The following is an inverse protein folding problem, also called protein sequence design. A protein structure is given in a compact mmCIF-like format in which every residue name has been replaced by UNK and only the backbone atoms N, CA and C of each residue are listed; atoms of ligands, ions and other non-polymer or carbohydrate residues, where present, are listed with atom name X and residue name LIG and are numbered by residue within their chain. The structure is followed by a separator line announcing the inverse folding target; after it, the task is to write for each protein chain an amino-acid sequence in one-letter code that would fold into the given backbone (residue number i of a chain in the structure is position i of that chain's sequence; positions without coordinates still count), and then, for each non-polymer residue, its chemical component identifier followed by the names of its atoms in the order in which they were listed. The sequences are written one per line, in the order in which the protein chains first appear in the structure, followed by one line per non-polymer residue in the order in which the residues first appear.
data_IF_376638948734
#
_entry.id   IF_376638948734
#
_cell.length_a   1.000
_cell.length_b   1.000
_cell.length_c   1.000
_cell.angle_alpha   90.00
_cell.angle_beta   90.00
_cell.angle_gamma   90.00
#
_symmetry.space_group_name_H-M   'P 1'
#
loop_
_entity.id
_entity.type
_entity.pdbx_description
1 polymer ?
#
# COMPACT_ATOMS: atom_id res chain seq x y z
N UNK A 1 -70.10 48.15 128.66
CA UNK A 1 -69.07 49.29 128.90
C UNK A 1 -70.48 50.66 128.99
N UNK A 2 -70.49 50.94 130.33
CA UNK A 2 -70.96 52.24 130.72
C UNK A 2 -72.75 52.47 129.88
N UNK A 3 -73.28 53.28 130.75
CA UNK A 3 -73.26 53.88 132.20
C UNK A 3 -74.17 55.22 131.81
N UNK A 4 -75.21 55.66 132.75
CA UNK A 4 -75.53 57.29 133.19
C UNK A 4 -76.95 56.91 132.60
N UNK A 5 -78.20 56.98 133.39
CA UNK A 5 -78.57 58.29 134.47
C UNK A 5 -79.41 59.42 133.51
N UNK A 6 -80.53 60.29 134.09
CA UNK A 6 -81.08 60.40 135.52
C UNK A 6 -82.88 60.73 135.45
N UNK A 7 -83.24 61.06 136.38
CA UNK A 7 -84.40 60.78 137.03
C UNK A 7 -85.65 61.98 136.41
N UNK A 8 -86.68 62.52 136.88
CA UNK A 8 -87.86 63.57 136.36
C UNK A 8 -87.88 64.28 137.95
N UNK A 9 -88.85 65.27 137.43
CA UNK A 9 -90.37 65.06 138.40
C UNK A 9 -91.62 66.08 138.10
N UNK A 10 -92.77 65.63 138.73
CA UNK A 10 -93.83 66.72 139.35
C UNK A 10 -94.29 67.94 138.57
N UNK A 11 -95.86 68.41 138.62
CA UNK A 11 -96.76 68.41 139.82
C UNK A 11 -98.12 68.91 138.95
N UNK A 12 -98.84 68.25 138.98
CA UNK A 12 -100.19 67.96 140.13
C UNK A 12 -100.04 69.42 140.57
N UNK A 13 -101.86 69.97 141.22
CA UNK A 13 -103.28 70.00 140.91
C UNK A 13 -104.19 70.90 141.32
N UNK A 14 -105.27 70.90 141.30
CA UNK A 14 -106.13 71.68 142.36
C UNK A 14 -106.95 73.01 141.34
N UNK A 15 -108.77 72.84 141.31
CA UNK A 15 -109.59 73.03 142.09
C UNK A 15 -109.89 73.94 142.65
N UNK A 16 -111.14 74.09 143.04
CA UNK A 16 -111.97 75.74 143.30
C UNK A 16 -112.62 76.08 144.79
N UNK A 17 -113.38 77.02 144.91
CA UNK A 17 -114.76 76.36 145.03
C UNK A 17 -115.79 77.93 144.58
N UNK A 18 -117.13 77.57 144.58
CA UNK A 18 -118.35 78.09 145.25
C UNK A 18 -118.58 79.54 145.82
N UNK A 19 -119.58 79.82 144.47
CA UNK A 19 -120.78 80.54 145.05
C UNK A 19 -121.19 81.07 146.83
N UNK A 20 -122.14 81.89 147.03
CA UNK A 20 -123.14 82.21 147.74
C UNK A 20 -122.58 82.98 148.95
N UNK A 21 -123.16 83.47 149.94
CA UNK A 21 -124.96 83.32 149.98
C UNK A 21 -125.88 84.10 150.46
N UNK A 22 -126.99 84.02 150.37
CA UNK A 22 -128.56 84.89 150.98
C UNK A 22 -128.73 86.06 151.03
N UNK A 23 -129.90 86.77 151.19
CA UNK A 23 -131.06 86.44 152.32
C UNK A 23 -132.33 87.08 151.87
N UNK A 24 -133.22 86.75 151.48
CA UNK A 24 -134.73 87.13 151.96
C UNK A 24 -135.87 88.26 151.67
N UNK A 25 -136.33 88.49 151.32
CA UNK A 25 -138.04 89.08 151.76
C UNK A 25 -138.40 90.20 150.69
N UNK A 26 -139.60 91.00 150.96
CA UNK A 26 -140.37 90.42 150.14
C UNK A 26 -141.21 91.78 149.28
N UNK A 27 -140.65 91.64 147.38
CA UNK A 27 -141.56 92.36 147.29
C UNK A 27 -141.11 92.09 145.34
N UNK A 28 -141.64 92.40 144.44
CA UNK A 28 -140.87 92.19 142.96
C UNK A 28 -140.59 90.98 142.71
N UNK A 29 -140.03 89.87 143.21
CA UNK A 29 -139.16 88.51 142.98
C UNK A 29 -139.91 87.86 141.95
N UNK A 30 -141.02 87.55 141.18
CA UNK A 30 -141.68 86.97 140.42
C UNK A 30 -141.38 87.05 139.38
N UNK A 31 -140.15 87.99 138.56
CA UNK A 31 -140.12 87.96 136.99
C UNK A 31 -138.89 87.33 136.90
N UNK A 32 -137.84 86.72 137.49
CA UNK A 32 -136.81 85.73 137.51
C UNK A 32 -136.71 84.29 137.18
N UNK A 33 -137.85 83.75 138.22
CA UNK A 33 -137.76 82.80 137.98
C UNK A 33 -138.08 81.78 136.93
N UNK A 34 -138.51 82.37 136.05
CA UNK A 34 -139.02 81.92 134.35
C UNK A 34 -137.94 81.68 133.63
N UNK A 35 -136.86 82.34 134.17
CA UNK A 35 -135.77 82.60 133.01
C UNK A 35 -134.32 81.40 133.37
N UNK A 36 -135.07 80.99 134.60
CA UNK A 36 -133.52 79.65 134.77
C UNK A 36 -133.95 78.35 134.60
N UNK A 37 -134.94 78.04 134.90
CA UNK A 37 -135.41 76.91 134.08
C UNK A 37 -135.18 76.07 133.02
N UNK A 38 -134.72 76.56 132.04
CA UNK A 38 -134.38 76.25 130.71
C UNK A 38 -133.28 75.88 130.72
N UNK A 39 -131.93 76.87 131.70
CA UNK A 39 -130.18 76.12 131.75
C UNK A 39 -130.42 75.11 132.43
N UNK A 40 -130.63 75.04 133.42
CA UNK A 40 -130.70 73.93 134.30
C UNK A 40 -130.64 72.78 133.77
N UNK A 41 -131.45 72.66 132.59
CA UNK A 41 -132.48 71.54 131.86
C UNK A 41 -131.12 71.18 130.61
N UNK A 42 -130.55 72.62 130.17
CA UNK A 42 -129.21 72.72 128.97
C UNK A 42 -128.09 71.38 129.70
N UNK A 43 -127.92 71.97 130.97
CA UNK A 43 -126.74 71.51 131.77
C UNK A 43 -127.14 69.94 132.02
N UNK A 44 -128.25 70.05 132.53
CA UNK A 44 -128.38 68.39 132.68
C UNK A 44 -128.31 67.60 131.66
N UNK A 45 -128.60 68.00 130.04
CA UNK A 45 -128.73 67.15 128.90
C UNK A 45 -127.30 67.32 128.64
N UNK A 46 -126.28 68.14 128.77
CA UNK A 46 -124.96 68.41 128.48
C UNK A 46 -124.01 67.59 129.46
N UNK A 47 -124.07 67.41 130.69
CA UNK A 47 -123.80 66.99 131.36
C UNK A 47 -124.09 64.86 131.23
N UNK A 48 -125.52 65.26 130.24
CA UNK A 48 -125.60 63.52 130.52
C UNK A 48 -124.84 63.07 129.05
N UNK A 49 -124.81 63.78 128.17
CA UNK A 49 -124.12 63.85 127.10
C UNK A 49 -122.88 63.40 127.37
N UNK A 50 -122.30 64.34 128.14
CA UNK A 50 -120.52 64.40 128.46
C UNK A 50 -120.27 62.73 129.12
N UNK A 51 -121.44 62.34 129.95
CA UNK A 51 -121.13 61.06 130.93
C UNK A 51 -121.57 60.04 129.62
N UNK A 52 -122.28 60.23 128.64
CA UNK A 52 -122.20 58.87 127.49
C UNK A 52 -121.40 58.97 126.40
N UNK A 53 -120.69 59.93 126.59
CA UNK A 53 -119.24 59.66 125.91
C UNK A 53 -117.82 59.86 126.77
N UNK A 54 -117.98 60.29 127.84
CA UNK A 54 -116.90 59.43 128.71
C UNK A 54 -117.68 57.47 128.67
N UNK A 55 -118.67 57.32 128.59
CA UNK A 55 -119.28 55.99 128.91
C UNK A 55 -118.49 55.26 127.76
N UNK A 56 -118.51 55.70 126.34
CA UNK A 56 -118.16 55.54 125.01
C UNK A 56 -116.48 55.54 125.52
N UNK A 57 -116.03 56.25 125.89
CA UNK A 57 -114.75 56.27 125.18
C UNK A 57 -113.74 55.37 125.50
N UNK A 58 -113.83 54.60 126.28
CA UNK A 58 -113.10 53.22 126.60
C UNK A 58 -113.74 52.00 125.81
N UNK A 59 -114.80 52.10 125.21
CA UNK A 59 -115.10 51.22 123.98
C UNK A 59 -114.46 52.12 122.32
N UNK A 60 -114.24 53.34 122.27
CA UNK A 60 -113.61 53.66 121.35
C UNK A 60 -112.09 53.48 121.17
N UNK A 61 -111.50 53.37 122.97
CA UNK A 61 -110.33 53.18 123.37
C UNK A 61 -109.79 51.60 122.96
N UNK A 62 -111.10 50.77 123.18
CA UNK A 62 -110.85 49.52 123.53
C UNK A 62 -110.80 48.91 121.58
N UNK A 63 -111.40 49.85 120.72
CA UNK A 63 -111.36 49.18 119.49
C UNK A 63 -110.15 50.22 118.67
N UNK A 64 -109.32 50.97 119.14
CA UNK A 64 -108.28 51.24 118.70
C UNK A 64 -107.01 49.84 118.93
N UNK A 65 -107.09 49.56 120.28
CA UNK A 65 -105.94 48.52 120.81
C UNK A 65 -106.76 47.39 120.21
N UNK A 66 -107.97 46.85 119.22
CA UNK A 66 -108.12 45.76 119.03
C UNK A 66 -107.63 45.75 117.33
N UNK A 67 -107.88 47.18 116.53
CA UNK A 67 -107.22 47.48 115.49
C UNK A 67 -105.95 47.94 115.62
N UNK A 68 -105.21 47.94 116.29
CA UNK A 68 -103.88 48.33 116.56
C UNK A 68 -103.21 46.37 116.80
N UNK A 69 -103.56 45.80 117.33
CA UNK A 69 -103.34 44.01 117.53
C UNK A 69 -103.80 43.47 115.96
N UNK A 70 -104.71 43.50 115.69
CA UNK A 70 -104.76 43.52 113.84
C UNK A 70 -103.71 44.19 113.00
N UNK A 71 -103.71 44.97 113.31
CA UNK A 71 -102.39 45.32 112.33
C UNK A 71 -101.00 44.94 113.32
N UNK A 72 -101.00 44.78 113.80
CA UNK A 72 -99.63 43.85 114.64
C UNK A 72 -99.53 42.77 114.11
N UNK A 73 -100.64 41.79 114.12
CA UNK A 73 -100.95 40.39 113.32
C UNK A 73 -100.65 40.50 112.20
N UNK A 74 -101.24 41.58 111.54
CA UNK A 74 -101.03 41.58 109.76
C UNK A 74 -99.51 42.21 109.51
N UNK A 75 -99.00 42.95 110.51
CA UNK A 75 -97.31 43.56 109.99
C UNK A 75 -96.29 41.74 110.58
N UNK A 76 -97.09 41.08 111.41
CA UNK A 76 -96.47 39.93 111.64
C UNK A 76 -96.46 39.02 110.71
N UNK A 77 -97.69 38.50 110.10
CA UNK A 77 -97.62 37.56 109.49
C UNK A 77 -97.11 38.22 107.71
N UNK A 78 -97.32 39.33 107.13
CA UNK A 78 -96.84 40.01 106.30
C UNK A 78 -94.97 39.26 106.68
N UNK A 79 -94.08 40.04 107.81
CA UNK A 79 -92.50 39.63 108.09
C UNK A 79 -92.54 38.20 108.09
N UNK A 80 -93.02 37.12 108.01
CA UNK A 80 -92.97 36.27 107.99
C UNK A 80 -92.88 35.69 106.16
N UNK A 81 -94.48 36.11 105.69
CA UNK A 81 -94.31 36.29 104.28
C UNK A 81 -92.51 36.80 103.72
N UNK A 82 -92.55 37.84 104.05
CA UNK A 82 -91.07 38.41 103.67
C UNK A 82 -89.80 37.66 103.89
N UNK A 83 -89.78 37.11 104.91
CA UNK A 83 -89.10 35.89 105.62
C UNK A 83 -89.05 35.00 104.39
N UNK A 84 -90.31 34.44 103.88
CA UNK A 84 -90.48 32.74 103.22
C UNK A 84 -89.88 33.41 101.68
N UNK A 85 -90.18 34.45 101.41
CA UNK A 85 -89.59 35.26 99.76
C UNK A 85 -88.33 35.32 99.96
N UNK A 86 -87.35 35.70 100.87
CA UNK A 86 -86.14 36.27 101.34
C UNK A 86 -85.71 34.99 101.15
N UNK A 87 -86.00 34.10 101.87
CA UNK A 87 -85.23 32.52 101.91
C UNK A 87 -85.59 31.77 100.88
N UNK A 88 -86.41 31.89 99.84
CA UNK A 88 -86.60 31.59 98.31
C UNK A 88 -86.24 32.46 97.35
N UNK A 89 -85.36 33.90 97.63
CA UNK A 89 -84.95 34.38 96.27
C UNK A 89 -83.43 34.14 96.98
N UNK A 90 -83.14 33.33 97.87
CA UNK A 90 -81.52 33.06 98.77
C UNK A 90 -81.37 32.10 97.64
N UNK A 91 -82.30 30.44 97.78
CA UNK A 91 -82.30 29.58 97.29
C UNK A 91 -82.17 29.47 95.86
N UNK A 92 -83.27 30.86 95.07
CA UNK A 92 -82.17 31.36 93.63
C UNK A 92 -81.35 32.00 93.40
N UNK A 93 -80.69 32.93 94.59
CA UNK A 93 -79.41 32.60 94.64
C UNK A 93 -78.16 31.67 94.32
N UNK A 94 -78.55 30.34 95.17
CA UNK A 94 -77.81 29.16 94.93
C UNK A 94 -77.71 28.75 93.37
N UNK A 95 -79.05 28.76 92.79
CA UNK A 95 -78.85 28.53 91.15
C UNK A 95 -77.82 29.52 90.10
N UNK A 96 -77.04 30.74 90.59
CA UNK A 96 -76.25 31.23 90.47
C UNK A 96 -74.80 30.29 90.29
N UNK A 97 -74.70 29.38 91.26
CA UNK A 97 -73.58 28.42 91.48
C UNK A 97 -73.34 27.31 90.30
N UNK A 98 -74.61 26.47 89.96
CA UNK A 98 -74.57 25.44 88.94
C UNK A 98 -74.70 26.57 87.59
N UNK A 99 -74.69 27.47 87.24
CA UNK A 99 -74.87 28.23 86.47
C UNK A 99 -73.22 28.74 85.75
N UNK A 100 -72.58 29.24 86.77
CA UNK A 100 -71.23 29.17 86.55
C UNK A 100 -70.39 28.48 86.25
N UNK A 101 -70.57 27.16 86.79
CA UNK A 101 -70.41 25.68 86.44
C UNK A 101 -70.49 25.26 85.10
N UNK A 102 -71.50 25.49 84.67
CA UNK A 102 -72.22 25.35 83.12
C UNK A 102 -71.60 25.97 82.22
N UNK A 103 -71.02 27.39 82.66
CA UNK A 103 -71.05 28.21 81.60
C UNK A 103 -68.81 27.51 81.69
N UNK A 104 -68.46 27.23 82.52
CA UNK A 104 -67.42 26.67 82.88
C UNK A 104 -66.63 25.24 81.73
N UNK A 105 -67.98 24.39 81.87
CA UNK A 105 -67.89 23.27 81.06
C UNK A 105 -68.51 24.10 79.64
N UNK A 106 -69.05 24.62 79.63
CA UNK A 106 -69.32 25.35 78.30
C UNK A 106 -68.40 25.56 77.54
N UNK A 107 -67.17 26.40 78.13
CA UNK A 107 -65.55 27.74 77.84
C UNK A 107 -65.22 25.80 77.49
N UNK A 108 -64.95 25.18 78.89
CA UNK A 108 -64.33 23.50 78.38
C UNK A 108 -64.48 23.04 77.18
N UNK A 109 -65.46 22.41 76.76
CA UNK A 109 -66.14 21.76 76.01
C UNK A 109 -65.93 22.37 74.54
N UNK A 110 -66.37 23.87 74.53
CA UNK A 110 -65.87 24.51 73.22
C UNK A 110 -64.28 24.69 72.97
N UNK A 111 -63.48 24.44 73.74
CA UNK A 111 -62.18 24.59 73.84
C UNK A 111 -61.89 22.97 73.17
N UNK A 112 -62.26 22.11 74.01
CA UNK A 112 -61.82 20.57 73.23
C UNK A 112 -62.60 21.28 72.12
N UNK A 113 -63.13 21.29 71.84
CA UNK A 113 -63.65 20.89 70.15
C UNK A 113 -62.84 22.01 69.11
N UNK A 114 -62.32 23.10 69.92
CA UNK A 114 -61.41 23.78 68.62
C UNK A 114 -60.36 23.37 68.54
N UNK A 115 -59.81 22.57 69.82
CA UNK A 115 -58.65 21.02 69.91
C UNK A 115 -58.65 20.11 68.99
N UNK A 116 -59.81 19.29 68.97
CA UNK A 116 -59.96 18.44 68.12
C UNK A 116 -60.83 18.96 66.43
N UNK A 117 -60.85 20.04 66.16
CA UNK A 117 -61.02 20.19 64.97
C UNK A 117 -59.50 20.50 64.63
N UNK A 118 -58.68 21.18 64.87
CA UNK A 118 -57.31 21.42 64.98
C UNK A 118 -56.73 19.98 64.47
N UNK A 119 -56.91 19.21 65.57
CA UNK A 119 -56.15 17.85 65.54
C UNK A 119 -56.36 17.10 64.21
N UNK A 120 -57.76 17.21 63.87
CA UNK A 120 -58.23 16.33 62.65
C UNK A 120 -57.85 17.56 61.09
N UNK A 121 -57.81 18.56 60.95
CA UNK A 121 -57.21 19.39 60.33
C UNK A 121 -55.77 18.99 60.28
N UNK A 122 -54.85 18.31 61.31
CA UNK A 122 -53.74 18.24 61.04
C UNK A 122 -53.85 17.37 60.80
N UNK A 123 -54.53 15.81 61.17
CA UNK A 123 -54.52 14.33 60.53
C UNK A 123 -54.53 14.75 59.03
N UNK A 124 -55.24 15.16 58.38
CA UNK A 124 -56.39 15.80 57.04
C UNK A 124 -54.75 16.04 56.16
N UNK A 125 -54.23 16.78 56.66
CA UNK A 125 -52.80 17.81 56.71
C UNK A 125 -51.43 17.06 56.33
N UNK A 126 -51.81 16.04 56.85
CA UNK A 126 -50.51 15.07 57.21
C UNK A 126 -50.58 14.07 56.63
N UNK A 127 -52.04 13.39 56.02
CA UNK A 127 -52.63 12.59 55.48
C UNK A 127 -52.47 12.99 53.52
N UNK A 128 -52.44 14.04 53.36
CA UNK A 128 -52.27 14.77 52.15
C UNK A 128 -50.68 14.61 52.00
N UNK A 129 -49.97 14.90 52.71
CA UNK A 129 -48.67 15.27 52.52
C UNK A 129 -47.85 13.50 52.37
N UNK A 130 -48.50 12.74 53.26
CA UNK A 130 -48.70 11.51 53.20
C UNK A 130 -48.58 10.70 51.41
N UNK A 131 -49.61 11.28 50.80
CA UNK A 131 -50.34 11.05 49.52
C UNK A 131 -49.31 11.61 48.61
N UNK A 132 -48.77 13.00 49.05
CA UNK A 132 -48.10 13.63 48.30
C UNK A 132 -46.51 13.05 47.85
N UNK A 133 -45.94 12.67 48.94
CA UNK A 133 -44.85 11.84 49.03
C UNK A 133 -44.80 10.79 48.24
N UNK A 134 -45.76 10.03 48.27
CA UNK A 134 -46.26 8.68 47.38
C UNK A 134 -46.10 8.42 46.25
N UNK A 135 -47.02 9.75 45.65
CA UNK A 135 -46.95 10.17 44.58
C UNK A 135 -45.64 10.33 43.92
N UNK A 136 -44.66 11.46 44.70
CA UNK A 136 -43.45 11.72 44.09
C UNK A 136 -42.41 10.60 44.08
N UNK A 137 -42.58 9.82 44.67
CA UNK A 137 -42.03 8.28 44.95
C UNK A 137 -41.68 7.41 43.80
N UNK A 138 -43.31 7.46 43.39
CA UNK A 138 -43.95 7.09 42.20
C UNK A 138 -42.89 7.21 40.91
N UNK A 139 -43.27 8.78 40.83
CA UNK A 139 -42.53 9.55 40.03
C UNK A 139 -41.36 9.15 39.97
N UNK A 140 -39.70 9.27 40.71
CA UNK A 140 -38.80 9.21 40.92
C UNK A 140 -38.30 7.80 40.62
N UNK A 141 -39.16 6.68 40.57
CA UNK A 141 -39.29 5.25 40.14
C UNK A 141 -39.24 5.04 39.18
N UNK A 142 -40.64 5.67 38.55
CA UNK A 142 -40.55 6.05 37.01
C UNK A 142 -39.38 6.05 36.05
N UNK A 143 -38.43 7.20 36.72
CA UNK A 143 -37.49 8.37 36.28
C UNK A 143 -36.53 7.38 36.23
N UNK A 144 -36.33 6.25 37.64
CA UNK A 144 -35.52 5.54 37.89
C UNK A 144 -35.57 4.12 36.80
N UNK A 145 -36.75 3.61 36.39
CA UNK A 145 -36.84 2.69 35.32
C UNK A 145 -36.39 3.18 34.14
N UNK A 146 -37.20 4.40 33.75
CA UNK A 146 -36.55 4.89 32.20
C UNK A 146 -35.14 4.85 32.44
N UNK A 147 -34.49 5.67 33.31
CA UNK A 147 -32.94 5.76 33.15
C UNK A 147 -32.42 4.12 33.48
N UNK A 148 -32.74 3.10 33.61
CA UNK A 148 -32.04 1.43 33.86
C UNK A 148 -32.34 1.16 32.24
N UNK A 149 -33.11 1.32 31.77
CA UNK A 149 -33.27 0.91 30.10
C UNK A 149 -32.48 1.92 29.11
N UNK A 150 -31.93 3.66 29.75
CA UNK A 150 -31.42 4.01 28.43
C UNK A 150 -30.11 3.30 29.07
N UNK A 151 -29.43 3.47 29.99
CA UNK A 151 -28.29 2.78 30.26
C UNK A 151 -27.85 1.48 29.71
N UNK A 152 -29.39 0.18 29.63
CA UNK A 152 -28.79 -0.93 28.82
C UNK A 152 -28.83 -0.40 27.16
N UNK A 153 -29.84 0.33 26.79
CA UNK A 153 -29.46 0.29 25.84
C UNK A 153 -28.01 0.62 25.60
N UNK A 154 -27.71 2.04 26.25
CA UNK A 154 -26.09 2.77 25.47
C UNK A 154 -25.19 1.71 25.99
N UNK A 155 -25.26 0.78 27.00
CA UNK A 155 -24.27 0.09 27.64
C UNK A 155 -24.59 -1.32 25.95
N UNK A 156 -25.70 -1.43 25.41
CA UNK A 156 -25.55 -2.41 23.96
C UNK A 156 -24.91 -1.73 23.13
N UNK A 157 -24.79 -0.09 23.08
CA UNK A 157 -24.13 0.02 22.12
C UNK A 157 -22.84 0.18 22.47
N UNK A 158 -22.25 0.63 23.35
CA UNK A 158 -20.90 0.35 23.97
C UNK A 158 -20.55 -1.05 23.53
N UNK A 159 -20.97 -2.07 23.54
CA UNK A 159 -20.33 -3.34 23.16
C UNK A 159 -20.66 -3.38 21.19
N UNK A 160 -21.74 -3.11 20.27
CA UNK A 160 -21.15 -3.11 19.26
C UNK A 160 -20.41 -2.05 18.62
N UNK A 161 -19.86 -1.00 19.45
CA UNK A 161 -18.93 -0.33 19.10
C UNK A 161 -17.27 -0.63 19.12
N UNK A 162 -17.79 -1.56 20.78
CA UNK A 162 -16.15 -1.83 20.83
C UNK A 162 -15.75 -3.25 20.06
N UNK A 163 -16.84 -4.33 19.41
CA UNK A 163 -16.57 -5.16 18.61
C UNK A 163 -16.54 -4.59 17.40
N UNK A 164 -16.74 -3.78 16.80
CA UNK A 164 -16.58 -2.86 15.16
C UNK A 164 -15.26 -2.39 15.76
N UNK A 165 -14.86 -1.80 16.61
CA UNK A 165 -13.25 -1.16 17.00
C UNK A 165 -12.40 -2.87 16.56
N UNK A 166 -12.90 -3.55 17.14
CA UNK A 166 -11.84 -5.02 16.80
C UNK A 166 -11.99 -5.48 15.75
N UNK A 167 -12.76 -5.70 15.09
CA UNK A 167 -12.55 -5.91 13.77
C UNK A 167 -12.09 -4.77 12.82
N UNK A 168 -12.34 -3.77 12.76
CA UNK A 168 -11.03 -2.43 12.02
C UNK A 168 -9.58 -3.04 12.64
N UNK A 169 -9.18 -2.96 13.62
CA UNK A 169 -8.23 -3.17 14.22
C UNK A 169 -7.60 -4.56 13.74
N UNK A 170 -8.52 -5.64 13.60
CA UNK A 170 -8.19 -6.98 12.53
C UNK A 170 -7.99 -6.50 11.14
N UNK A 171 -8.52 -5.93 10.51
CA UNK A 171 -8.77 -5.28 9.09
C UNK A 171 -7.45 -4.37 8.82
N UNK A 172 -7.10 -3.74 9.74
CA UNK A 172 -5.42 -2.62 9.62
C UNK A 172 -4.53 -3.63 9.97
N UNK A 173 -3.88 -4.02 10.64
CA UNK A 173 -3.27 -5.49 10.61
C UNK A 173 -3.42 -6.25 9.34
N UNK A 174 -4.18 -6.87 8.64
CA UNK A 174 -4.06 -7.45 7.69
C UNK A 174 -3.96 -6.43 6.52
N UNK A 175 -4.30 -5.16 6.23
CA UNK A 175 -3.59 -4.46 5.39
C UNK A 175 -2.41 -4.05 5.69
N UNK A 176 -1.84 -3.49 6.49
CA UNK A 176 -0.41 -3.79 7.11
C UNK A 176 0.48 -4.72 6.48
N UNK A 177 0.00 -6.21 7.14
CA UNK A 177 0.81 -7.07 6.37
C UNK A 177 0.75 -7.20 5.02
N UNK A 178 -0.42 -6.95 4.18
CA UNK A 178 -0.33 -6.49 2.63
C UNK A 178 0.52 -5.89 1.81
N UNK A 179 1.07 -4.69 3.04
CA UNK A 179 1.64 -3.44 2.12
C UNK A 179 3.21 -3.70 2.49
N UNK A 180 3.49 -4.33 3.64
CA UNK A 180 4.60 -5.24 4.00
C UNK A 180 5.23 -6.09 2.76
N UNK A 181 4.02 -7.51 2.51
CA UNK A 181 4.64 -8.32 1.29
C UNK A 181 4.41 -7.69 0.26
N UNK A 182 3.66 -6.33 -0.64
CA UNK A 182 3.94 -5.55 -1.51
C UNK A 182 4.90 -5.01 -1.72
N UNK A 183 5.75 -4.48 -0.72
CA UNK A 183 6.57 -3.70 0.00
C UNK A 183 8.05 -4.68 -0.56
N UNK A 184 8.22 -5.74 0.07
CA UNK A 184 9.25 -6.70 -0.18
C UNK A 184 8.84 -6.86 -1.52
N UNK A 185 7.91 -7.44 -2.31
CA UNK A 185 7.87 -7.76 -3.91
C UNK A 185 8.50 -6.64 -4.68
N UNK A 186 8.39 -5.22 -3.65
CA UNK A 186 8.86 -3.67 -4.92
C UNK A 186 10.08 -3.78 -4.92
N UNK A 187 10.89 -4.35 -3.57
CA UNK A 187 12.43 -3.93 -3.42
C UNK A 187 13.18 -5.57 -4.16
N UNK A 188 12.39 -6.46 -4.61
CA UNK A 188 13.06 -7.61 -4.97
C UNK A 188 12.98 -7.20 -6.46
N UNK A 189 11.87 -6.67 -7.00
CA UNK A 189 11.59 -6.30 -8.66
C UNK A 189 13.19 -5.09 -8.75
N UNK A 190 13.03 -4.01 -7.89
CA UNK A 190 14.15 -3.31 -7.71
C UNK A 190 15.26 -3.56 -7.48
N UNK A 191 15.53 -4.83 -6.95
CA UNK A 191 16.85 -5.83 -7.34
C UNK A 191 17.40 -6.12 -8.42
N UNK A 192 16.23 -6.90 -8.78
CA UNK A 192 16.37 -7.70 -10.38
C UNK A 192 16.50 -6.42 -11.03
N UNK A 193 16.11 -5.25 -11.52
CA UNK A 193 16.20 -4.65 -12.30
C UNK A 193 17.22 -3.41 -12.12
N UNK A 194 17.89 -3.65 -11.21
CA UNK A 194 19.16 -2.71 -11.09
C UNK A 194 20.22 -4.02 -11.43
N UNK A 195 19.89 -5.39 -11.36
CA UNK A 195 21.20 -6.37 -11.92
C UNK A 195 21.12 -6.75 -13.42
N UNK A 196 19.41 -6.32 -14.16
CA UNK A 196 19.96 -6.31 -15.37
C UNK A 196 20.07 -4.99 -15.87
N UNK A 197 20.09 -3.70 -15.35
CA UNK A 197 20.58 -2.60 -15.65
C UNK A 197 22.19 -2.33 -15.66
N UNK A 198 22.64 -3.42 -14.88
CA UNK A 198 24.30 -3.72 -14.79
C UNK A 198 24.81 -4.44 -16.12
N UNK A 199 23.94 -5.78 -15.90
CA UNK A 199 24.40 -6.59 -17.38
C UNK A 199 24.22 -6.11 -18.68
N UNK A 200 23.30 -4.86 -19.19
CA UNK A 200 23.57 -4.23 -20.09
C UNK A 200 24.52 -2.97 -20.67
N UNK A 201 24.83 -2.63 -19.11
CA UNK A 201 25.85 -1.71 -19.24
C UNK A 201 26.98 -2.26 -19.76
N UNK A 202 27.14 -3.51 -18.85
CA UNK A 202 28.37 -4.61 -19.45
C UNK A 202 28.42 -5.06 -21.05
N UNK A 203 26.97 -5.27 -21.35
CA UNK A 203 26.93 -5.49 -22.54
C UNK A 203 27.42 -4.56 -23.70
N UNK A 204 26.69 -3.67 -23.53
CA UNK A 204 27.36 -2.45 -24.14
C UNK A 204 28.58 -2.14 -24.40
N UNK A 205 29.47 -1.97 -23.75
CA UNK A 205 30.55 -1.71 -23.10
C UNK A 205 31.34 -2.88 -24.05
N UNK A 206 31.27 -4.28 -23.99
CA UNK A 206 31.66 -5.08 -24.78
C UNK A 206 31.37 -5.08 -26.14
N UNK A 207 29.79 -4.74 -26.18
CA UNK A 207 29.40 -4.59 -27.88
C UNK A 207 30.85 -3.43 -28.69
N UNK A 208 31.13 -2.06 -27.80
CA UNK A 208 31.95 -1.16 -28.37
C UNK A 208 33.60 -1.76 -28.52
N UNK A 209 33.57 -2.50 -27.49
CA UNK A 209 35.14 -3.42 -27.83
C UNK A 209 34.91 -4.20 -28.91
N UNK A 210 34.42 -4.84 -29.14
CA UNK A 210 33.99 -5.83 -29.86
C UNK A 210 33.76 -4.99 -31.95
N UNK A 211 33.10 -4.19 -31.92
CA UNK A 211 33.02 -3.13 -32.48
C UNK A 211 34.57 -2.56 -33.31
N UNK A 212 35.34 -1.92 -32.13
CA UNK A 212 36.64 -1.38 -32.45
C UNK A 212 37.39 -2.56 -33.04
N UNK A 213 37.61 -3.72 -32.07
CA UNK A 213 38.71 -5.32 -32.63
C UNK A 213 38.11 -5.57 -34.06
N UNK A 214 36.48 -5.47 -34.41
CA UNK A 214 36.06 -6.11 -35.67
C UNK A 214 37.01 -4.74 -36.66
N UNK A 215 36.72 -3.41 -36.82
CA UNK A 215 37.50 -1.78 -37.44
C UNK A 215 38.81 -2.27 -37.44
N UNK A 216 39.32 -2.86 -36.72
CA UNK A 216 40.95 -3.06 -36.55
C UNK A 216 41.42 -4.69 -37.49
N UNK A 217 40.77 -5.27 -37.32
CA UNK A 217 40.43 -6.52 -38.29
C UNK A 217 40.34 -6.36 -39.64
N UNK A 218 39.36 -5.55 -39.81
CA UNK A 218 39.15 -4.73 -41.08
C UNK A 218 39.99 -4.21 -41.78
N UNK A 219 41.06 -3.51 -40.75
CA UNK A 219 42.04 -2.61 -41.59
C UNK A 219 43.06 -3.33 -41.59
N UNK A 220 43.95 -4.52 -40.99
CA UNK A 220 44.84 -5.11 -41.07
C UNK A 220 44.43 -6.34 -42.37
N UNK A 221 43.16 -6.21 -42.70
CA UNK A 221 42.67 -7.77 -43.82
C UNK A 221 43.10 -6.53 -45.18
N UNK A 222 42.63 -5.38 -45.04
CA UNK A 222 43.05 -4.58 -46.66
C UNK A 222 44.52 -4.80 -46.54
N UNK A 223 45.34 -4.14 -45.10
CA UNK A 223 46.66 -4.11 -45.33
C UNK A 223 47.46 -5.68 -45.98
N UNK A 224 46.85 -7.02 -45.63
CA UNK A 224 47.29 -8.40 -46.41
C UNK A 224 46.88 -8.50 -47.78
N UNK A 225 45.40 -8.00 -47.93
CA UNK A 225 45.23 -7.68 -49.48
C UNK A 225 46.22 -6.88 -50.16
N UNK A 226 46.67 -5.74 -49.77
CA UNK A 226 47.63 -4.95 -50.44
C UNK A 226 49.08 -5.65 -51.07
N UNK A 227 49.48 -6.63 -49.48
CA UNK A 227 50.69 -7.30 -49.42
C UNK A 227 50.34 -8.36 -50.56
N UNK A 228 49.22 -9.33 -50.78
CA UNK A 228 49.40 -10.91 -51.22
C UNK A 228 49.33 -9.79 -52.51
N UNK A 229 48.40 -8.89 -53.36
CA UNK A 229 48.95 -8.19 -54.39
C UNK A 229 50.15 -7.71 -54.76
N UNK A 230 50.77 -7.07 -53.93
CA UNK A 230 52.44 -7.28 -54.28
C UNK A 230 53.30 -8.36 -54.44
N UNK A 231 53.27 -8.90 -53.45
CA UNK A 231 54.18 -10.40 -53.88
C UNK A 231 53.64 -11.17 -55.16
N UNK A 232 52.47 -11.16 -55.20
CA UNK A 232 51.57 -11.61 -56.71
C UNK A 232 52.15 -10.80 -58.01
N UNK A 233 52.29 -9.36 -57.60
CA UNK A 233 53.44 -8.54 -58.88
C UNK A 233 54.82 -8.71 -59.06
N UNK A 234 55.18 -8.84 -57.70
CA UNK A 234 56.33 -9.96 -57.85
C UNK A 234 56.87 -10.87 -58.26
N UNK A 235 55.68 -12.12 -58.55
CA UNK A 235 55.98 -13.32 -58.62
C UNK A 235 55.52 -13.21 -60.12
N UNK A 236 54.94 -12.49 -60.73
CA UNK A 236 54.57 -12.05 -62.42
C UNK A 236 56.05 -11.71 -62.80
N UNK A 237 56.75 -10.42 -62.09
CA UNK A 237 58.23 -10.29 -62.66
C UNK A 237 58.70 -11.25 -62.23
N UNK A 238 59.08 -12.16 -61.68
CA UNK A 238 59.77 -13.38 -61.72
C UNK A 238 59.53 -14.32 -62.21
N UNK A 239 58.42 -14.45 -63.13
CA UNK A 239 58.46 -15.28 -63.93
C UNK A 239 58.66 -14.68 -65.48
N UNK A 240 58.47 -13.00 -65.41
CA UNK A 240 59.38 -12.88 -66.97
C UNK A 240 60.65 -12.72 -67.16
N UNK A 241 60.88 -12.81 -65.77
CA UNK A 241 62.53 -12.81 -66.05
C UNK A 241 63.06 -14.11 -66.20
N UNK A 242 62.13 -15.39 -65.79
CA UNK A 242 62.84 -17.12 -65.61
C UNK A 242 62.13 -16.85 -67.20
N UNK A 243 61.28 -16.36 -67.73
CA UNK A 243 60.81 -16.75 -69.33
C UNK A 243 61.96 -16.09 -70.28
N UNK A 244 62.56 -14.93 -70.01
CA UNK A 244 63.83 -14.50 -70.33
C UNK A 244 64.89 -15.31 -70.44
N UNK A 245 65.38 -15.77 -69.13
CA UNK A 245 66.13 -16.58 -68.60
C UNK A 245 66.22 -18.04 -69.82
N UNK A 246 64.86 -18.83 -69.22
CA UNK A 246 64.54 -19.52 -70.91
C UNK A 246 65.22 -19.50 -72.14
N UNK A 247 64.53 -18.27 -72.79
CA UNK A 247 64.67 -18.10 -74.03
C UNK A 247 66.23 -17.98 -74.51
N UNK A 248 66.64 -17.24 -73.72
CA UNK A 248 68.26 -16.83 -73.26
C UNK A 248 69.26 -18.35 -73.26
N UNK A 249 68.88 -18.94 -72.32
CA UNK A 249 69.13 -20.85 -72.69
C UNK A 249 68.99 -21.14 -73.81
N UNK A 250 67.96 -21.16 -74.31
CA UNK A 250 67.20 -21.68 -75.87
C UNK A 250 68.27 -21.39 -76.65
N UNK A 251 68.57 -20.06 -76.88
CA UNK A 251 69.01 -19.16 -77.88
C UNK A 251 70.76 -19.56 -77.67
N UNK A 252 71.53 -19.73 -76.74
CA UNK A 252 72.66 -20.34 -76.38
C UNK A 252 73.05 -21.84 -76.27
N UNK A 253 72.00 -22.37 -76.74
CA UNK A 253 72.03 -24.02 -76.87
C UNK A 253 71.74 -23.87 -78.40
N UNK A 254 70.93 -23.08 -78.98
CA UNK A 254 70.97 -23.14 -80.43
C UNK A 254 72.34 -22.67 -81.49
N UNK A 255 72.96 -22.10 -80.74
CA UNK A 255 74.04 -21.18 -81.13
C UNK A 255 75.26 -22.57 -81.04
N UNK A 256 75.26 -22.89 -79.33
CA UNK A 256 76.45 -24.00 -79.58
C UNK A 256 76.04 -25.32 -80.29
N UNK A 257 74.76 -25.64 -80.90
CA UNK A 257 74.95 -26.30 -81.91
C UNK A 257 75.14 -26.28 -83.13
N UNK A 258 74.78 -24.92 -83.73
CA UNK A 258 75.47 -24.41 -84.94
C UNK A 258 76.96 -24.65 -84.75
N UNK A 259 77.62 -23.79 -83.38
CA UNK A 259 79.24 -23.48 -83.43
C UNK A 259 80.42 -25.23 -83.47
N UNK A 260 78.93 -26.21 -83.16
CA UNK A 260 79.24 -27.45 -83.01
C UNK A 260 79.14 -28.23 -84.29
N UNK A 261 78.70 -28.06 -85.16
CA UNK A 261 78.26 -28.45 -86.62
C UNK A 261 79.43 -27.64 -87.59
N UNK A 262 79.74 -26.20 -87.33
CA UNK A 262 80.90 -25.40 -87.96
C UNK A 262 82.29 -26.11 -87.37
N UNK A 263 82.09 -26.34 -86.24
CA UNK A 263 83.55 -27.34 -85.95
C UNK A 263 83.93 -28.81 -86.33
N UNK A 264 82.50 -29.28 -86.42
CA UNK A 264 82.68 -30.84 -87.58
C UNK A 264 83.40 -30.18 -89.05
N UNK A 265 82.49 -29.72 -89.69
CA UNK A 265 82.67 -28.75 -91.03
C UNK A 265 84.26 -28.92 -91.32
N UNK A 266 84.46 -27.63 -90.04
CA UNK A 266 85.87 -27.45 -90.27
C UNK A 266 87.30 -28.73 -90.08
N UNK A 267 86.80 -29.72 -89.03
CA UNK A 267 87.58 -30.43 -88.68
C UNK A 267 87.29 -31.63 -89.87
N UNK A 268 86.33 -31.73 -91.00
CA UNK A 268 85.96 -32.57 -92.58
C UNK A 268 87.10 -31.64 -93.52
N UNK A 269 86.74 -30.67 -93.79
CA UNK A 269 87.82 -29.67 -94.12
C UNK A 269 89.04 -29.78 -94.35
N UNK A 270 89.35 -30.27 -92.90
CA UNK A 270 91.05 -29.83 -92.49
C UNK A 270 91.37 -31.33 -93.17
N UNK A 271 90.55 -32.55 -92.70
CA UNK A 271 90.64 -33.89 -93.37
C UNK A 271 90.70 -33.90 -95.13
N UNK A 272 90.03 -33.27 -95.75
CA UNK A 272 89.95 -33.16 -96.79
C UNK A 272 91.12 -31.91 -96.95
N UNK A 273 91.36 -31.31 -96.79
CA UNK A 273 93.01 -31.00 -96.90
C UNK A 273 93.92 -31.40 -96.53
N UNK A 274 93.73 -32.42 -95.98
CA UNK A 274 95.24 -33.41 -95.32
C UNK A 274 95.15 -34.53 -96.38
N UNK A 275 93.84 -34.99 -96.82
CA UNK A 275 93.97 -36.11 -98.10
C UNK A 275 94.53 -35.74 -99.07
N UNK A 276 93.87 -34.25 -99.43
CA UNK A 276 94.56 -33.54 -100.91
C UNK A 276 96.26 -32.80 -100.47
N UNK A 277 96.89 -32.87 -99.65
CA UNK A 277 98.01 -32.76 -99.13
C UNK A 277 98.64 -33.82 -99.43
N UNK A 278 98.16 -35.12 -98.36
CA UNK A 278 98.67 -36.84 -99.18
C UNK A 278 98.57 -37.08 -100.09
N UNK A 279 97.60 -36.48 -101.32
CA UNK A 279 97.86 -36.82 -103.07
C UNK A 279 98.72 -36.12 -103.89
N UNK A 280 99.07 -34.90 -102.94
CA UNK A 280 100.06 -33.64 -103.54
C UNK A 280 101.36 -34.32 -103.80
N UNK A 281 101.44 -34.64 -102.30
CA UNK A 281 102.79 -35.26 -101.50
C UNK A 281 103.21 -37.26 -102.61
N UNK A 282 102.10 -37.60 -102.65
CA UNK A 282 102.11 -38.94 -103.59
C UNK A 282 102.35 -38.31 -105.21
N UNK A 283 101.79 -37.55 -105.86
CA UNK A 283 101.96 -36.89 -107.07
C UNK A 283 103.25 -36.38 -106.53
N UNK A 284 103.91 -35.77 -105.85
CA UNK A 284 105.07 -34.93 -105.98
C UNK A 284 106.32 -36.62 -106.08
N UNK A 285 105.72 -37.57 -105.33
CA UNK A 285 106.91 -38.89 -105.02
C UNK A 285 106.84 -39.23 -106.20
N UNK A 286 105.49 -39.44 -106.99
CA UNK A 286 105.47 -40.30 -108.52
C UNK A 286 106.66 -38.99 -109.46
N UNK A 287 106.23 -37.69 -109.22
CA UNK A 287 106.94 -36.98 -110.30
C UNK A 287 108.64 -37.42 -110.08
N UNK A 288 109.15 -37.22 -109.18
CA UNK A 288 110.65 -37.46 -108.42
C UNK A 288 111.42 -38.93 -108.58
N UNK A 289 110.72 -39.68 -108.52
CA UNK A 289 110.67 -41.23 -108.52
C UNK A 289 110.61 -41.58 -110.16
N UNK A 290 109.57 -41.21 -110.90
CA UNK A 290 109.61 -41.88 -112.03
C UNK A 290 110.59 -41.00 -113.20
N UNK A 291 111.29 -40.25 -113.26
CA UNK A 291 112.31 -39.76 -114.13
C UNK A 291 113.42 -40.15 -113.28
N UNK A 292 113.71 -40.35 -112.10
CA UNK A 292 115.15 -41.30 -111.08
C UNK A 292 114.86 -43.05 -112.09
N UNK A 293 113.29 -43.86 -111.86
CA UNK A 293 113.76 -44.73 -112.69
C UNK A 293 113.78 -44.73 -114.19
N UNK A 294 113.24 -44.22 -114.76
CA UNK A 294 113.39 -44.13 -116.39
C UNK A 294 115.10 -43.44 -116.69
N UNK A 295 115.65 -42.64 -115.69
CA UNK A 295 117.46 -42.55 -116.02
C UNK A 295 117.85 -44.39 -115.52
N UNK A 296 117.29 -44.61 -114.66
CA UNK A 296 118.08 -45.78 -114.13
C UNK A 296 117.89 -47.34 -115.09
N UNK A 297 116.16 -47.19 -115.89
CA UNK A 297 116.14 -47.84 -117.53
C UNK A 297 116.78 -47.13 -118.60
N UNK A 298 116.81 -45.63 -118.89
CA UNK A 298 117.87 -45.57 -119.80
C UNK A 298 119.44 -45.96 -119.58
N UNK A 299 119.79 -45.99 -118.32
CA UNK A 299 121.59 -46.50 -117.87
C UNK A 299 121.46 -48.06 -118.22
N UNK A 300 120.43 -48.62 -118.11
CA UNK A 300 120.57 -50.56 -118.25
C UNK A 300 120.11 -50.48 -119.50
N UNK A 301 119.81 -49.60 -120.61
CA UNK A 301 119.51 -50.14 -121.86
C UNK A 301 121.11 -49.47 -122.91
N UNK A 302 121.76 -48.91 -121.84
CA UNK A 302 123.04 -48.15 -122.51
C UNK A 302 124.50 -49.17 -122.16
N UNK A 303 123.94 -50.04 -121.09
CA UNK A 303 124.92 -50.62 -120.27
C UNK A 303 124.69 -52.19 -121.43
N UNK A 304 123.51 -52.28 -121.93
CA UNK A 304 122.91 -53.50 -122.75
C UNK A 304 123.79 -52.92 -124.27
N UNK A 305 123.70 -52.14 -124.36
CA UNK A 305 124.23 -51.86 -125.73
C UNK A 305 125.69 -51.89 -125.83
N UNK A 306 126.02 -51.33 -124.06
CA UNK A 306 127.41 -51.77 -124.64
C UNK A 306 128.24 -52.92 -124.43
N UNK A 307 127.68 -53.47 -124.01
CA UNK A 307 127.40 -55.57 -124.02
C UNK A 307 127.54 -55.98 -125.59
N UNK A 308 126.55 -55.76 -125.75
CA UNK A 308 126.78 -56.40 -127.26
C UNK A 308 127.14 -55.82 -128.12
N UNK A 309 127.88 -54.57 -128.53
CA UNK A 309 129.42 -54.04 -129.25
C UNK A 309 130.78 -54.95 -128.33
N UNK A 310 130.54 -54.80 -127.27
CA UNK A 310 131.67 -56.33 -126.84
C UNK A 310 131.79 -57.24 -127.17
N UNK A 311 130.86 -57.73 -127.56
CA UNK A 311 130.35 -58.96 -127.96
C UNK A 311 130.68 -59.48 -129.64
N UNK A 312 130.18 -58.61 -130.13
CA UNK A 312 130.97 -58.55 -131.20
C UNK A 312 132.36 -58.62 -131.87
N UNK A 313 133.01 -57.88 -130.81
CA UNK A 313 134.30 -57.28 -130.82
C UNK A 313 135.25 -58.74 -130.61
N UNK A 314 134.67 -59.53 -130.02
CA UNK A 314 135.28 -60.74 -129.30
C UNK A 314 134.88 -62.08 -130.07
N UNK A 315 133.82 -61.76 -131.43
CA UNK A 315 133.74 -62.75 -131.92
C UNK A 315 134.49 -62.76 -133.59
N UNK A 316 135.17 -62.36 -134.01
CA UNK A 316 136.10 -62.32 -135.04
C UNK A 316 137.56 -63.02 -135.15
N UNK A 317 137.97 -63.28 -133.46
CA UNK A 317 139.29 -63.74 -133.33
C UNK A 317 139.52 -65.22 -132.79
N UNK A 318 138.27 -66.10 -132.72
CA UNK A 318 138.49 -67.41 -132.16
C UNK A 318 137.85 -68.42 -133.25
N UNK A 319 137.94 -68.42 -134.43
CA UNK A 319 137.61 -70.18 -135.46
C UNK A 319 138.87 -70.48 -135.78
N UNK A 320 139.88 -71.05 -134.76
CA UNK A 320 140.45 -71.67 -135.11
C UNK A 320 141.17 -73.01 -133.81
N UNK A 321 140.35 -73.69 -134.15
CA UNK A 321 140.35 -75.03 -132.89
C UNK A 321 139.14 -75.03 -131.96
N UNK A 322 137.93 -75.56 -132.80
CA UNK A 322 137.30 -77.07 -132.53
C UNK A 322 137.13 -77.79 -131.23
N UNK A 323 135.78 -78.15 -130.94
CA UNK A 323 135.38 -79.38 -130.43
C UNK A 323 135.41 -79.03 -128.52
N UNK A 324 134.38 -78.50 -128.54
CA UNK A 324 132.84 -79.45 -128.38
C UNK A 324 132.88 -80.42 -126.90
N UNK A 325 131.58 -80.43 -125.90
CA UNK A 325 130.46 -79.29 -126.09
C UNK A 325 130.65 -79.50 -124.43
N UNK A 326 129.60 -78.93 -123.96
CA UNK A 326 129.52 -78.46 -122.50
C UNK A 326 128.02 -78.19 -122.26
N UNK A 327 126.83 -78.68 -121.96
CA UNK A 327 125.27 -78.76 -121.17
C UNK A 327 125.32 -79.94 -119.91
N UNK A 328 125.18 -79.00 -119.00
CA UNK A 328 124.00 -79.90 -117.84
C UNK A 328 124.96 -80.08 -116.30
N UNK A 329 125.23 -79.58 -115.88
CA UNK A 329 125.23 -79.72 -114.23
C UNK A 329 125.52 -78.55 -113.78
N UNK A 330 124.01 -78.18 -112.36
CA UNK A 330 123.99 -78.39 -111.07
C UNK A 330 125.18 -77.59 -110.37
N UNK A 331 124.49 -77.88 -108.91
CA UNK A 331 124.63 -77.61 -107.72
C UNK A 331 125.55 -76.46 -107.28
N UNK A 332 125.07 -75.85 -106.13
CA UNK A 332 125.66 -75.36 -104.23
C UNK A 332 126.34 -74.05 -104.51
N UNK A 333 126.23 -74.42 -102.50
CA UNK A 333 126.92 -73.22 -101.77
C UNK A 333 126.26 -72.11 -101.39
N UNK A 334 125.27 -71.88 -100.34
CA UNK A 334 125.22 -71.72 -98.76
C UNK A 334 125.97 -70.89 -97.78
N UNK A 335 125.23 -71.04 -96.68
CA UNK A 335 125.56 -69.78 -95.47
C UNK A 335 125.39 -68.81 -95.59
N UNK A 336 124.80 -68.23 -93.99
CA UNK A 336 124.89 -67.17 -93.40
C UNK A 336 124.38 -65.85 -93.32
N UNK A 337 123.80 -64.92 -92.74
CA UNK A 337 123.38 -65.26 -91.41
C UNK A 337 122.69 -63.98 -90.34
N UNK A 338 122.07 -64.18 -89.11
CA UNK A 338 121.98 -63.51 -88.35
C UNK A 338 121.05 -61.89 -88.85
N UNK A 339 120.18 -61.33 -87.64
CA UNK A 339 119.64 -60.95 -86.62
C UNK A 339 118.58 -60.20 -86.00
N UNK A 340 117.74 -60.50 -84.81
CA UNK A 340 117.36 -60.03 -84.26
C UNK A 340 116.33 -58.92 -84.39
N UNK A 341 115.48 -58.64 -83.98
CA UNK A 341 114.38 -58.75 -82.67
C UNK A 341 113.67 -57.80 -82.16
N UNK A 342 112.43 -58.31 -81.99
CA UNK A 342 111.27 -57.29 -81.50
C UNK A 342 111.05 -55.55 -81.10
N UNK A 343 110.70 -55.22 -80.29
CA UNK A 343 109.77 -55.42 -79.23
C UNK A 343 108.22 -54.94 -78.95
N UNK A 344 106.82 -55.04 -78.98
CA UNK A 344 106.23 -54.90 -77.53
C UNK A 344 105.61 -53.55 -77.44
N UNK A 345 104.79 -52.95 -76.76
CA UNK A 345 103.38 -53.74 -75.92
C UNK A 345 102.64 -53.03 -75.38
N UNK A 346 101.32 -53.71 -74.94
CA UNK A 346 100.30 -52.69 -73.62
C UNK A 346 99.94 -51.46 -74.19
N UNK A 347 99.15 -51.10 -73.17
CA UNK A 347 98.23 -51.50 -71.83
C UNK A 347 97.22 -50.85 -71.78
N UNK A 348 96.06 -50.69 -70.93
CA UNK A 348 95.00 -50.35 -70.47
C UNK A 348 94.75 -48.93 -69.59
N UNK A 349 93.60 -48.45 -69.62
CA UNK A 349 92.69 -47.65 -68.64
C UNK A 349 92.60 -46.19 -68.81
N UNK A 350 91.60 -45.17 -68.69
CA UNK A 350 90.44 -44.42 -67.60
C UNK A 350 90.68 -43.30 -68.21
N UNK A 351 89.64 -42.02 -68.81
CA UNK A 351 88.64 -40.90 -68.27
C UNK A 351 88.39 -40.31 -69.28
N UNK A 352 87.12 -39.85 -69.09
CA UNK A 352 86.46 -38.40 -69.65
C UNK A 352 85.03 -38.86 -70.50
N UNK A 353 84.00 -38.67 -69.77
CA UNK A 353 82.52 -38.74 -70.12
C UNK A 353 81.87 -37.73 -71.37
N UNK A 354 80.92 -37.50 -71.63
CA UNK A 354 79.67 -38.03 -71.74
C UNK A 354 79.55 -37.85 -73.38
N UNK A 355 78.47 -38.85 -73.97
CA UNK A 355 76.92 -38.02 -74.44
C UNK A 355 75.97 -39.74 -75.14
N UNK A 356 74.81 -39.86 -74.39
CA UNK A 356 73.61 -40.71 -74.42
C UNK A 356 73.79 -42.14 -75.07
N UNK A 357 72.55 -42.93 -74.34
CA UNK A 357 71.49 -42.66 -73.48
C UNK A 357 71.18 -44.70 -73.16
N UNK A 358 70.75 -44.86 -72.13
CA UNK A 358 70.05 -45.75 -71.97
C UNK A 358 69.42 -45.61 -70.09
N UNK A 359 68.46 -46.51 -69.95
CA UNK A 359 67.86 -46.50 -68.88
C UNK A 359 68.32 -46.33 -67.17
N UNK A 360 67.16 -45.39 -66.37
CA UNK A 360 66.13 -45.77 -65.49
C UNK A 360 66.44 -44.93 -64.50
N UNK A 361 64.75 -45.22 -63.88
CA UNK A 361 64.50 -44.62 -62.63
C UNK A 361 64.47 -43.47 -62.05
N UNK A 362 63.61 -43.00 -61.82
CA UNK A 362 63.51 -41.26 -60.73
C UNK A 362 62.49 -40.55 -60.41
N UNK A 363 61.56 -41.49 -59.88
CA UNK A 363 60.96 -40.56 -58.98
C UNK A 363 60.31 -39.67 -59.25
N UNK A 364 58.71 -39.74 -60.16
CA UNK A 364 57.89 -38.46 -60.19
C UNK A 364 56.50 -38.91 -59.29
N UNK A 365 57.13 -38.30 -57.59
CA UNK A 365 55.71 -38.44 -56.87
C UNK A 365 54.95 -37.32 -57.79
N UNK A 366 53.51 -37.91 -58.40
CA UNK A 366 52.12 -36.83 -57.93
C UNK A 366 52.08 -37.72 -56.81
N UNK A 367 51.90 -36.70 -56.07
CA UNK A 367 50.87 -36.72 -55.33
C UNK A 367 49.15 -36.27 -55.81
N UNK A 368 48.54 -37.63 -55.14
CA UNK A 368 47.27 -37.47 -55.44
C UNK A 368 46.91 -36.44 -55.16
N UNK A 369 46.34 -35.83 -56.57
CA UNK A 369 44.93 -35.22 -56.67
C UNK A 369 43.59 -36.10 -55.54
N UNK A 370 43.58 -35.73 -54.57
CA UNK A 370 42.27 -36.29 -53.95
C UNK A 370 41.50 -35.32 -54.02
N UNK A 371 40.74 -34.93 -55.10
CA UNK A 371 39.54 -34.41 -55.11
C UNK A 371 38.72 -35.50 -54.46
N UNK A 372 37.33 -34.33 -53.85
CA UNK A 372 36.10 -34.78 -53.80
C UNK A 372 35.99 -36.17 -52.59
N UNK A 373 36.40 -35.22 -51.73
CA UNK A 373 34.51 -36.10 -50.46
C UNK A 373 34.39 -34.26 -49.53
N UNK A 374 33.37 -34.18 -50.31
CA UNK A 374 32.63 -33.63 -49.49
C UNK A 374 31.78 -34.19 -48.12
N UNK A 375 31.95 -34.21 -46.93
CA UNK A 375 30.75 -34.30 -46.37
C UNK A 375 30.03 -33.51 -46.07
N UNK A 376 29.01 -33.85 -46.22
CA UNK A 376 27.49 -33.69 -45.94
C UNK A 376 27.50 -33.44 -44.34
N UNK A 377 26.83 -32.45 -43.70
CA UNK A 377 26.21 -32.80 -42.33
C UNK A 377 24.74 -32.86 -42.57
N UNK A 378 24.28 -33.68 -42.82
CA UNK A 378 22.90 -34.00 -42.27
C UNK A 378 22.62 -33.72 -41.02
N UNK A 379 21.72 -32.58 -40.84
CA UNK A 379 20.92 -31.88 -39.35
C UNK A 379 19.37 -32.55 -39.65
N UNK A 380 18.96 -33.22 -39.27
CA UNK A 380 18.32 -34.07 -39.13
C UNK A 380 17.94 -33.92 -37.19
N UNK A 381 17.49 -32.87 -37.13
CA UNK A 381 16.40 -32.69 -35.82
C UNK A 381 14.80 -32.27 -35.41
N UNK A 382 14.28 -33.03 -35.24
CA UNK A 382 12.81 -32.55 -35.28
C UNK A 382 12.45 -31.97 -33.92
N UNK A 383 11.23 -30.66 -34.21
CA UNK A 383 11.00 -30.17 -32.82
C UNK A 383 9.35 -28.74 -33.15
N UNK A 384 7.99 -29.62 -33.63
CA UNK A 384 7.84 -29.44 -32.89
C UNK A 384 6.53 -27.79 -33.01
N UNK A 385 5.63 -28.39 -33.30
CA UNK A 385 3.86 -27.63 -33.55
C UNK A 385 4.68 -26.03 -32.99
N UNK A 386 4.39 -25.03 -33.92
CA UNK A 386 4.11 -23.43 -33.55
C UNK A 386 3.01 -23.16 -34.83
N UNK A 387 2.04 -23.02 -33.84
CA UNK A 387 1.44 -22.33 -33.94
C UNK A 387 1.84 -21.06 -34.56
N UNK A 388 1.34 -20.06 -35.73
CA UNK A 388 1.76 -18.51 -36.16
C UNK A 388 1.21 -18.01 -34.98
N UNK A 389 1.48 -17.21 -34.27
CA UNK A 389 1.19 -15.97 -33.34
C UNK A 389 2.18 -15.00 -33.87
N UNK A 390 2.17 -14.31 -35.21
CA UNK A 390 2.59 -13.29 -35.84
C UNK A 390 1.78 -12.15 -35.33
N UNK A 391 1.49 -11.91 -34.43
CA UNK A 391 0.91 -10.98 -33.48
C UNK A 391 2.08 -9.72 -32.64
N UNK A 392 2.35 -8.91 -33.24
CA UNK A 392 3.20 -7.65 -32.92
C UNK A 392 2.99 -7.73 -31.05
N UNK A 393 4.30 -7.21 -30.42
CA UNK A 393 4.17 -6.88 -29.13
C UNK A 393 3.19 -6.15 -28.84
N UNK A 394 2.43 -4.73 -29.34
CA UNK A 394 1.27 -4.27 -29.15
C UNK A 394 0.27 -4.67 -29.40
N UNK A 395 -0.02 -5.80 -30.51
CA UNK A 395 -1.57 -6.67 -30.27
C UNK A 395 -1.49 -7.55 -29.08
N UNK A 396 -0.22 -8.11 -28.50
CA UNK A 396 -0.24 -8.81 -27.44
C UNK A 396 -0.94 -7.68 -26.29
N UNK A 397 -0.13 -6.43 -26.13
CA UNK A 397 -0.44 -5.98 -24.95
C UNK A 397 -2.17 -5.28 -24.79
N UNK A 398 -2.69 -5.31 -26.31
CA UNK A 398 -4.03 -4.37 -26.62
C UNK A 398 -4.82 -5.77 -26.06
N UNK A 399 -4.81 -7.13 -26.56
CA UNK A 399 -5.43 -8.06 -25.73
C UNK A 399 -5.65 -8.19 -24.70
N UNK A 400 -4.35 -8.06 -23.88
CA UNK A 400 -4.64 -7.93 -22.47
C UNK A 400 -4.75 -7.20 -21.74
N UNK A 401 -4.94 -5.75 -22.48
CA UNK A 401 -5.89 -4.48 -21.98
C UNK A 401 -7.32 -4.70 -22.16
N UNK A 402 -7.19 -5.70 -23.37
CA UNK A 402 -8.93 -5.48 -23.68
C UNK A 402 -9.62 -6.61 -22.48
N UNK A 403 -8.98 -7.89 -22.37
CA UNK A 403 -9.42 -8.83 -21.28
C UNK A 403 -8.82 -8.39 -20.01
N UNK A 404 -8.10 -7.64 -19.37
CA UNK A 404 -8.65 -7.02 -18.04
C UNK A 404 -9.50 -5.74 -18.36
N UNK A 405 -10.11 -5.32 -19.39
CA UNK A 405 -11.29 -4.20 -19.32
C UNK A 405 -12.26 -5.03 -19.18
N UNK A 406 -12.35 -6.30 -19.87
CA UNK A 406 -13.74 -7.24 -19.48
C UNK A 406 -13.59 -7.98 -18.30
N UNK A 407 -12.78 -8.21 -17.63
CA UNK A 407 -12.91 -9.02 -16.31
C UNK A 407 -12.98 -7.98 -15.88
N UNK A 408 -12.53 -6.30 -15.30
CA UNK A 408 -12.92 -5.45 -14.31
C UNK A 408 -14.86 -5.46 -14.51
N UNK A 409 -14.88 -5.27 -15.80
CA UNK A 409 -16.75 -5.07 -16.07
C UNK A 409 -17.66 -6.32 -15.39
N UNK A 410 -17.12 -7.60 -15.68
CA UNK A 410 -17.70 -8.50 -14.79
C UNK A 410 -17.93 -8.83 -13.27
N UNK A 411 -16.41 -8.18 -12.84
CA UNK A 411 -16.80 -8.12 -11.76
C UNK A 411 -17.62 -7.09 -11.01
N UNK A 412 -17.27 -5.61 -11.76
CA UNK A 412 -18.42 -4.56 -11.15
C UNK A 412 -19.90 -5.46 -11.91
N UNK A 413 -20.32 -6.07 -12.90
CA UNK A 413 -21.03 -6.81 -12.38
C UNK A 413 -21.93 -7.45 -11.62
N UNK A 414 -20.84 -8.51 -11.06
CA UNK A 414 -20.68 -9.42 -9.71
C UNK A 414 -21.08 -8.63 -8.42
N UNK A 415 -19.95 -7.97 -8.30
CA UNK A 415 -20.93 -6.57 -7.25
C UNK A 415 -21.74 -5.98 -7.01
N UNK A 416 -22.05 -5.62 -7.96
CA UNK A 416 -24.02 -4.87 -8.38
C UNK A 416 -24.68 -5.87 -7.96
N UNK A 417 -24.66 -7.75 -8.33
CA UNK A 417 -25.91 -8.73 -8.27
C UNK A 417 -25.02 -8.77 -6.90
N UNK A 418 -24.11 -8.77 -6.08
CA UNK A 418 -24.35 -9.45 -4.87
C UNK A 418 -24.45 -7.77 -3.63
N UNK A 419 -24.60 -6.94 -3.94
CA UNK A 419 -25.27 -5.16 -3.60
C UNK A 419 -26.80 -5.95 -3.38
N UNK A 420 -27.51 -6.63 -3.93
CA UNK A 420 -29.00 -6.32 -4.20
C UNK A 420 -29.26 -7.46 -2.86
N UNK A 421 -29.75 -6.21 -1.48
CA UNK A 421 -30.33 -6.93 -0.02
C UNK A 421 -31.18 -8.29 -0.57
N UNK A 422 -30.90 -9.39 -0.28
CA UNK A 422 -31.90 -10.54 -0.04
C UNK A 422 -32.74 -9.93 1.56
N UNK A 423 -34.26 -9.43 0.55
CA UNK A 423 -34.93 -9.60 1.33
C UNK A 423 -36.37 -10.59 1.41
N UNK A 424 -35.58 -10.85 3.29
CA UNK A 424 -36.31 -12.14 3.74
C UNK A 424 -37.92 -11.83 3.75
N UNK A 425 -39.18 -12.40 4.03
CA UNK A 425 -40.41 -11.84 3.64
C UNK A 425 -40.86 -12.15 4.93
N UNK A 426 -41.01 -11.03 5.79
CA UNK A 426 -42.02 -10.95 6.51
C UNK A 426 -42.33 -9.80 7.24
N UNK A 427 -44.01 -9.15 6.93
CA UNK A 427 -44.59 -8.21 7.96
C UNK A 427 -44.33 -7.08 6.75
N UNK A 428 -46.07 -6.23 6.32
CA UNK A 428 -46.27 -5.16 5.70
C UNK A 428 -46.13 -4.04 6.40
N UNK A 429 -45.89 -2.89 5.97
CA UNK A 429 -46.57 -1.95 5.73
C UNK A 429 -46.30 -0.84 4.83
N UNK A 430 -47.12 -0.17 4.47
CA UNK A 430 -47.51 0.69 3.25
C UNK A 430 -47.21 2.21 4.12
N UNK A 431 -45.73 2.88 3.75
CA UNK A 431 -45.47 4.28 3.68
C UNK A 431 -43.95 4.71 3.96
N UNK A 432 -43.58 4.05 3.65
CA UNK A 432 -41.69 4.03 3.17
C UNK A 432 -41.18 4.29 2.30
N UNK A 433 -42.24 4.93 0.70
CA UNK A 433 -41.88 5.17 -0.26
C UNK A 433 -41.94 6.93 -0.66
N UNK A 434 -42.38 7.91 -0.03
CA UNK A 434 -42.34 8.79 0.13
C UNK A 434 -41.21 9.89 0.84
N UNK A 435 -40.66 9.21 2.28
CA UNK A 435 -39.54 9.76 2.51
C UNK A 435 -38.32 9.47 2.00
N UNK A 436 -37.64 8.63 1.11
CA UNK A 436 -36.83 8.04 0.70
C UNK A 436 -36.85 8.74 -0.75
N UNK A 437 -37.71 9.56 -1.75
CA UNK A 437 -38.24 10.35 -2.64
C UNK A 437 -37.55 11.79 -2.21
N UNK A 438 -38.09 12.15 -1.20
CA UNK A 438 -37.88 13.79 -0.51
C UNK A 438 -35.99 13.59 -0.01
N UNK A 439 -35.53 12.58 0.30
CA UNK A 439 -34.00 12.44 0.24
C UNK A 439 -33.19 12.45 -0.88
N UNK A 440 -33.41 12.26 -1.70
CA UNK A 440 -32.85 11.82 -3.08
C UNK A 440 -33.27 13.61 -3.92
N UNK A 441 -34.20 14.54 -3.20
CA UNK A 441 -34.59 16.06 -4.09
C UNK A 441 -33.22 16.75 -3.20
N UNK A 442 -33.42 16.14 -1.53
CA UNK A 442 -31.97 17.39 -1.20
C UNK A 442 -30.72 16.64 -1.38
N UNK A 443 -30.30 16.19 -1.84
CA UNK A 443 -29.16 15.50 -2.20
C UNK A 443 -28.21 16.46 -3.38
N UNK A 444 -29.23 16.20 -4.47
CA UNK A 444 -28.87 16.94 -5.91
C UNK A 444 -29.27 18.43 -6.04
N UNK A 445 -29.75 18.91 -4.86
CA UNK A 445 -29.87 20.78 -4.67
C UNK A 445 -28.62 21.00 -4.33
N UNK A 446 -27.61 20.58 -3.17
CA UNK A 446 -26.91 20.92 -2.89
C UNK A 446 -25.30 21.10 -3.38
N UNK A 447 -25.24 20.35 -4.28
CA UNK A 447 -24.16 19.72 -5.49
C UNK A 447 -24.16 21.30 -6.14
N UNK A 448 -25.32 21.82 -6.36
CA UNK A 448 -25.03 22.91 -7.44
C UNK A 448 -24.30 24.28 -7.04
N UNK A 449 -24.49 24.59 -5.72
CA UNK A 449 -24.36 25.85 -5.07
C UNK A 449 -22.40 25.57 -4.55
N UNK A 450 -21.56 24.74 -4.90
CA UNK A 450 -20.74 24.76 -4.54
C UNK A 450 -19.76 25.34 -6.06
N UNK A 451 -19.59 25.63 -6.63
CA UNK A 451 -18.92 26.11 -8.11
C UNK A 451 -18.98 27.56 -7.80
N UNK A 452 -19.06 28.40 -7.20
CA UNK A 452 -18.77 29.81 -7.03
C UNK A 452 -18.08 30.14 -6.32
N UNK A 453 -16.45 29.70 -5.91
CA UNK A 453 -15.28 30.50 -5.04
C UNK A 453 -14.31 30.20 -5.66
N UNK A 454 -14.24 31.77 -6.71
CA UNK A 454 -12.05 32.17 -6.66
C UNK A 454 -11.84 32.05 -5.40
N UNK A 455 -10.92 31.86 -4.98
CA UNK A 455 -9.76 32.57 -4.18
C UNK A 455 -8.66 32.94 -5.14
N UNK A 456 -8.45 34.28 -4.60
CA UNK A 456 -7.36 35.28 -5.00
C UNK A 456 -6.44 34.83 -4.58
N UNK A 457 -5.04 35.15 -5.37
CA UNK A 457 -3.74 35.24 -5.23
C UNK A 457 -3.35 35.82 -3.86
N UNK A 458 -2.66 35.80 -2.83
CA UNK A 458 -1.66 36.12 -2.46
C UNK A 458 0.06 35.65 -2.19
N UNK A 459 0.51 36.83 -2.67
CA UNK A 459 2.26 36.26 -2.98
C UNK A 459 2.95 36.05 -1.53
N UNK A 460 3.80 34.81 -1.55
CA UNK A 460 5.17 34.56 -1.18
C UNK A 460 5.93 33.74 -1.60
#
# INVERSE_FOLDING_TARGET
MSGSAASPPAMNPSAPPSASPQKLLPSLENCTILKERPELRLLIAELKDRVKELTLQPRRYQRQLLAWEDDWQEILTLAERCSLLNNELNKGNEIKSPTKRLKFLESQQNDRKTILENTQQNFKKMSQKGTDAIAHCQALEEKNKSLCCSVLELSAKMGQLQAREQELLTMLKLKDKAILEATDDITEFTSKFRELESALRAAKTEEFHLNKEKQDLKMSLKELILETNKLKDDLCEKMKENNKQQEEIIHLKQENVCLRTELALLVEKAKRKDQLQFAKSKEAWTNTELPSLRQIYVKQQRDLQFLHVSLESSQELRQNHEKAAHERSEENMDLNSFHSDAPFLTSTQKEGRPQRYEKFSGQGFPLKINNLLVPEPANRCCSAAMDQDTSSPISKLQHVLAESRQMVADLELSTLLCASPRRSPDSGNDNMTTELAEALQRTQLSAAEERGAELPFFSL
#
